data_IF_474943244883
#
_entry.id   IF_474943244883
#
_cell.length_a   1.000
_cell.length_b   1.000
_cell.length_c   1.000
_cell.angle_alpha   90.00
_cell.angle_beta   90.00
_cell.angle_gamma   90.00
#
_symmetry.space_group_name_H-M   'P 1'
#
loop_
_entity.id
_entity.type
_entity.pdbx_description
1 polymer ?
#
# COMPACT_ATOMS: atom_id res chain seq x y z
N UNK A 1 4.66 -23.84 -15.24
CA UNK A 1 3.24 -23.20 -15.24
C UNK A 1 2.58 -21.89 -15.23
N UNK A 2 2.61 -21.16 -13.86
CA UNK A 2 2.48 -19.95 -13.70
C UNK A 2 2.30 -18.81 -14.96
N UNK A 3 3.64 -18.70 -15.45
CA UNK A 3 3.73 -17.84 -16.66
C UNK A 3 2.91 -18.20 -18.22
N UNK A 4 2.65 -19.24 -18.27
CA UNK A 4 1.97 -20.00 -19.32
C UNK A 4 0.29 -19.36 -18.98
N UNK A 5 0.08 -20.20 -17.75
CA UNK A 5 -1.29 -19.57 -17.24
C UNK A 5 -1.88 -18.17 -17.93
N UNK A 6 -0.76 -17.09 -17.14
CA UNK A 6 -0.95 -15.57 -17.12
C UNK A 6 -0.39 -15.18 -18.91
N UNK A 7 0.04 -15.45 -19.42
CA UNK A 7 0.07 -15.57 -20.61
C UNK A 7 -1.18 -15.72 -21.68
N UNK A 8 -1.76 -16.73 -21.21
CA UNK A 8 -2.76 -17.13 -21.92
C UNK A 8 -3.69 -16.05 -21.53
N UNK A 9 -4.15 -15.77 -20.09
CA UNK A 9 -5.31 -14.56 -19.75
C UNK A 9 -4.61 -13.10 -20.47
N UNK A 10 -3.75 -13.01 -20.60
CA UNK A 10 -3.13 -11.57 -21.64
C UNK A 10 -3.93 -11.61 -23.24
N UNK A 11 -3.70 -12.68 -23.72
CA UNK A 11 -3.98 -13.12 -25.10
C UNK A 11 -5.36 -13.52 -24.73
N UNK A 12 -6.01 -13.28 -24.22
CA UNK A 12 -7.63 -13.26 -23.71
C UNK A 12 -8.20 -15.02 -23.66
N UNK A 13 -7.11 -16.05 -24.02
CA UNK A 13 -7.44 -17.38 -24.17
C UNK A 13 -7.80 -17.95 -23.07
N UNK A 14 -8.75 -18.02 -22.43
CA UNK A 14 -9.18 -18.14 -20.82
C UNK A 14 -9.53 -20.22 -20.83
N UNK A 15 -9.80 -20.16 -22.06
CA UNK A 15 -10.51 -21.72 -22.00
C UNK A 15 -9.36 -22.72 -22.11
N UNK A 16 -8.42 -22.30 -22.65
CA UNK A 16 -6.99 -23.01 -22.74
C UNK A 16 -5.87 -22.54 -21.57
N UNK A 17 -6.39 -21.55 -20.20
CA UNK A 17 -5.70 -21.36 -19.22
C UNK A 17 -6.34 -22.22 -18.10
N UNK A 18 -7.86 -23.07 -18.86
CA UNK A 18 -8.00 -23.99 -17.61
C UNK A 18 -7.56 -25.23 -17.43
N UNK A 19 -6.68 -25.39 -18.80
CA UNK A 19 -5.95 -26.44 -18.31
C UNK A 19 -4.50 -26.89 -17.25
N UNK A 20 -4.41 -25.26 -16.95
CA UNK A 20 -3.76 -25.00 -15.47
C UNK A 20 -4.11 -24.95 -13.86
N UNK A 21 -6.05 -25.40 -14.28
CA UNK A 21 -6.31 -24.75 -12.85
C UNK A 21 -6.56 -26.09 -12.37
N UNK A 22 -6.74 -26.10 -11.09
CA UNK A 22 -7.27 -27.72 -10.43
C UNK A 22 -8.27 -27.98 -10.64
N UNK A 23 -9.07 -29.20 -11.09
CA UNK A 23 -10.28 -29.99 -10.91
C UNK A 23 -11.37 -29.37 -10.74
N UNK A 24 -11.02 -29.22 -9.17
CA UNK A 24 -12.13 -28.75 -8.02
C UNK A 24 -12.05 -26.88 -8.06
N UNK A 25 -11.26 -26.38 -9.06
CA UNK A 25 -11.38 -24.90 -9.04
C UNK A 25 -12.11 -24.63 -10.43
N UNK A 26 -12.27 -25.60 -11.34
CA UNK A 26 -12.46 -25.06 -12.61
C UNK A 26 -14.12 -24.32 -12.29
N UNK A 27 -14.86 -24.67 -11.90
CA UNK A 27 -16.23 -23.77 -11.49
C UNK A 27 -15.83 -22.35 -10.92
N UNK A 28 -14.98 -22.89 -9.86
CA UNK A 28 -15.29 -21.02 -9.69
C UNK A 28 -13.95 -20.16 -10.07
N UNK A 29 -13.31 -20.81 -11.11
CA UNK A 29 -12.99 -20.23 -12.37
C UNK A 29 -13.93 -19.85 -13.31
N UNK A 30 -14.52 -20.32 -13.80
CA UNK A 30 -15.42 -20.01 -14.55
C UNK A 30 -16.46 -19.13 -14.78
N UNK A 31 -16.65 -19.42 -13.20
CA UNK A 31 -17.20 -17.99 -12.62
C UNK A 31 -17.16 -16.61 -12.42
N UNK A 32 -15.68 -16.69 -12.32
CA UNK A 32 -14.22 -15.49 -12.23
C UNK A 32 -14.41 -14.72 -13.05
N UNK A 33 -14.26 -13.11 -12.57
CA UNK A 33 -14.24 -11.38 -13.42
C UNK A 33 -13.00 -12.14 -14.19
N UNK A 34 -12.47 -12.39 -15.15
CA UNK A 34 -11.90 -12.86 -16.67
C UNK A 34 -11.44 -11.22 -17.14
N UNK A 35 -10.07 -10.70 -16.83
CA UNK A 35 -9.09 -9.69 -17.16
C UNK A 35 -8.44 -9.93 -17.96
N UNK A 36 -7.99 -9.51 -19.44
CA UNK A 36 -6.87 -9.33 -19.64
C UNK A 36 -5.48 -8.66 -19.35
N UNK A 37 -4.56 -9.24 -18.84
CA UNK A 37 -3.31 -8.28 -18.43
C UNK A 37 -2.56 -8.01 -19.37
N UNK A 38 -2.00 -6.53 -19.11
CA UNK A 38 -1.24 -6.30 -20.27
C UNK A 38 0.68 -7.31 -19.64
N UNK A 39 1.04 -7.00 -18.86
CA UNK A 39 2.46 -7.34 -18.52
C UNK A 39 2.29 -8.20 -17.21
N UNK A 40 2.79 -9.20 -16.60
CA UNK A 40 3.15 -10.21 -15.71
C UNK A 40 4.72 -9.91 -15.28
N UNK A 41 4.80 -9.83 -14.00
CA UNK A 41 5.65 -9.69 -13.40
C UNK A 41 5.92 -10.67 -11.97
N UNK A 42 6.34 -11.84 -11.45
CA UNK A 42 6.82 -12.21 -10.66
C UNK A 42 7.37 -11.40 -9.21
N UNK A 43 6.67 -11.27 -8.73
CA UNK A 43 7.60 -10.56 -7.08
C UNK A 43 7.53 -12.12 -6.10
N UNK A 44 7.11 -12.64 -5.71
CA UNK A 44 7.71 -13.60 -4.43
C UNK A 44 6.73 -15.01 -4.75
N UNK A 45 7.60 -15.61 -4.43
CA UNK A 45 7.05 -17.32 -4.39
C UNK A 45 7.20 -17.48 -3.17
N UNK A 46 5.82 -17.99 -2.15
CA UNK A 46 6.06 -18.63 -1.17
C UNK A 46 5.58 -20.17 -0.99
N UNK A 47 6.52 -21.13 -0.77
CA UNK A 47 6.12 -22.51 -0.90
C UNK A 47 5.49 -23.05 0.69
N UNK A 48 4.88 -23.68 0.32
CA UNK A 48 4.06 -24.11 1.71
C UNK A 48 4.01 -25.81 1.95
N UNK A 49 3.68 -25.91 3.00
CA UNK A 49 3.33 -27.82 3.18
C UNK A 49 4.67 -28.83 2.13
N UNK A 50 5.90 -28.60 2.60
CA UNK A 50 6.54 -29.62 1.60
C UNK A 50 6.90 -29.35 0.66
N UNK A 51 6.83 -28.34 -0.57
CA UNK A 51 6.59 -27.59 -1.63
C UNK A 51 5.20 -28.15 -2.06
N UNK A 52 4.64 -28.82 -1.47
CA UNK A 52 3.20 -29.04 -2.59
C UNK A 52 2.48 -27.75 -2.79
N UNK A 53 2.34 -27.03 -1.88
CA UNK A 53 1.38 -25.58 -1.70
C UNK A 53 2.69 -24.57 -2.08
N UNK A 54 2.11 -23.17 -3.14
CA UNK A 54 2.65 -21.99 -3.17
C UNK A 54 1.47 -21.00 -3.24
N UNK A 55 2.16 -19.79 -2.67
CA UNK A 55 1.14 -18.98 -2.85
C UNK A 55 2.25 -18.01 -3.72
N UNK A 56 2.12 -17.08 -4.74
CA UNK A 56 2.63 -16.55 -5.52
C UNK A 56 1.74 -15.52 -5.83
N UNK A 57 2.89 -14.44 -5.48
CA UNK A 57 2.69 -12.67 -5.72
C UNK A 57 2.98 -12.18 -7.09
N UNK A 58 2.01 -11.68 -7.69
CA UNK A 58 2.33 -11.33 -9.10
C UNK A 58 2.16 -9.83 -9.23
N UNK A 59 2.75 -9.16 -10.02
CA UNK A 59 2.27 -7.33 -10.33
C UNK A 59 1.79 -7.66 -11.58
N UNK A 60 0.35 -7.94 -12.14
CA UNK A 60 -0.73 -7.59 -13.49
C UNK A 60 -0.63 -5.95 -13.74
N UNK A 61 0.03 -5.92 -15.00
CA UNK A 61 -0.15 -4.80 -15.64
C UNK A 61 -1.69 -4.83 -16.20
N UNK A 62 -1.84 -3.16 -15.99
CA UNK A 62 -3.50 -2.74 -17.07
C UNK A 62 -3.53 -1.54 -17.20
N UNK A 63 -4.66 -1.14 -17.51
CA UNK A 63 -4.27 0.30 -17.90
C UNK A 63 -5.55 1.02 -16.82
N UNK A 64 -5.60 1.71 -15.97
CA UNK A 64 -6.37 2.74 -15.18
C UNK A 64 -6.86 3.64 -15.85
N UNK A 65 -8.15 3.85 -16.58
CA UNK A 65 -9.15 4.77 -17.01
C UNK A 65 -9.05 6.22 -15.92
N UNK A 66 -8.50 6.88 -16.58
CA UNK A 66 -8.38 8.70 -15.27
C UNK A 66 -9.41 9.58 -16.56
N UNK A 67 -9.96 10.79 -15.58
CA UNK A 67 -10.75 11.67 -16.60
C UNK A 67 -9.54 12.25 -17.01
N UNK A 68 -8.17 11.96 -17.79
CA UNK A 68 -7.11 12.86 -18.39
C UNK A 68 -6.28 11.82 -19.27
N UNK A 69 -7.25 10.32 -19.19
CA UNK A 69 -6.53 9.49 -20.24
C UNK A 69 -6.28 8.22 -19.41
N UNK A 70 -5.58 6.94 -20.19
CA UNK A 70 -5.15 5.98 -19.59
C UNK A 70 -4.10 5.68 -18.72
N UNK A 71 -4.13 5.47 -17.56
CA UNK A 71 -1.98 5.32 -17.23
C UNK A 71 -2.12 3.54 -17.39
N UNK A 72 -0.99 3.22 -17.44
CA UNK A 72 -0.59 2.10 -16.95
C UNK A 72 -0.30 1.72 -15.40
N UNK A 73 -1.19 0.90 -14.82
CA UNK A 73 -1.04 0.33 -13.57
C UNK A 73 -0.82 -0.76 -13.32
N UNK A 74 -0.15 -1.37 -12.05
CA UNK A 74 -0.17 -2.50 -11.44
C UNK A 74 -0.36 -3.23 -10.58
N UNK A 75 -1.30 -3.98 -10.91
CA UNK A 75 -2.33 -4.66 -9.66
C UNK A 75 -1.22 -5.67 -8.94
N UNK A 76 -0.78 -5.75 -7.58
CA UNK A 76 -0.30 -6.76 -6.79
C UNK A 76 -1.66 -8.06 -6.74
N UNK A 77 -1.07 -9.24 -7.31
CA UNK A 77 -2.29 -10.36 -7.41
C UNK A 77 -1.94 -11.24 -6.49
N UNK A 78 -2.41 -12.09 -5.29
CA UNK A 78 -1.72 -13.47 -5.10
C UNK A 78 -2.64 -14.63 -5.67
N UNK A 79 -1.88 -15.32 -6.09
CA UNK A 79 -2.42 -16.52 -6.90
C UNK A 79 -1.98 -17.99 -5.93
N UNK A 80 -3.21 -18.62 -5.67
CA UNK A 80 -2.39 -19.78 -5.01
C UNK A 80 -2.57 -21.05 -5.79
N UNK A 81 -1.63 -22.05 -5.45
CA UNK A 81 -1.11 -23.09 -6.77
C UNK A 81 -0.43 -24.41 -5.45
N UNK A 82 -1.00 -25.43 -6.54
CA UNK A 82 -0.91 -26.73 -5.25
C UNK A 82 -0.63 -27.96 -6.42
N UNK A 83 0.34 -28.94 -6.27
CA UNK A 83 0.76 -30.23 -6.45
C UNK A 83 -0.96 -30.71 -6.97
N UNK A 84 -1.00 -31.23 -7.81
CA UNK A 84 -2.51 -32.41 -7.93
C UNK A 84 -1.94 -32.92 -9.42
N UNK A 85 -2.08 -34.46 -9.13
CA UNK A 85 -1.99 -35.42 -9.81
C UNK A 85 -0.59 -35.37 -10.51
N UNK A 86 0.70 -34.97 -9.05
CA UNK A 86 1.53 -35.11 -10.10
C UNK A 86 2.37 -33.54 -10.53
N UNK A 87 1.10 -32.63 -10.91
CA UNK A 87 1.72 -31.20 -11.46
C UNK A 87 0.72 -29.68 -10.78
N UNK A 88 1.82 -29.03 -10.87
CA UNK A 88 1.31 -27.98 -10.54
C UNK A 88 -0.24 -26.96 -11.03
N UNK A 89 -1.20 -26.95 -10.16
CA UNK A 89 -2.47 -26.31 -10.72
C UNK A 89 -2.76 -25.34 -10.25
N UNK A 90 -3.55 -24.29 -10.90
CA UNK A 90 -4.04 -22.87 -9.91
C UNK A 90 -4.85 -23.05 -8.98
N UNK A 91 -4.97 -23.08 -7.83
CA UNK A 91 -5.82 -23.15 -7.18
C UNK A 91 -6.94 -22.26 -6.53
N UNK A 92 -8.11 -21.90 -6.54
CA UNK A 92 -8.63 -21.16 -6.15
C UNK A 92 -9.73 -22.09 -5.02
N UNK A 93 -9.73 -21.29 -3.89
CA UNK A 93 -10.13 -21.79 -2.82
C UNK A 93 -11.72 -21.39 -2.64
N UNK A 94 -12.51 -22.51 -2.62
CA UNK A 94 -14.35 -22.22 -2.51
C UNK A 94 -14.53 -21.20 -1.45
N UNK A 95 -15.62 -20.43 -1.46
CA UNK A 95 -15.81 -19.43 -0.88
C UNK A 95 -16.41 -19.88 0.79
N UNK A 96 -15.86 -19.97 1.82
CA UNK A 96 -15.76 -20.42 3.14
C UNK A 96 -17.36 -19.52 3.13
N UNK A 97 -18.16 -19.28 4.30
CA UNK A 97 -18.87 -18.67 4.95
C UNK A 97 -18.35 -17.45 5.70
N UNK A 98 -16.76 -17.83 5.94
CA UNK A 98 -16.16 -16.44 6.42
C UNK A 98 -15.19 -16.16 6.10
N UNK A 99 -15.43 -16.29 4.24
CA UNK A 99 -13.97 -16.02 3.10
C UNK A 99 -14.35 -15.29 1.91
N UNK A 100 -14.35 -14.26 1.98
CA UNK A 100 -14.63 -13.10 0.58
C UNK A 100 -13.23 -13.45 0.36
N UNK A 101 -12.94 -13.82 -1.17
CA UNK A 101 -11.74 -13.86 -1.99
C UNK A 101 -12.16 -12.43 -2.75
N UNK A 102 -10.90 -11.31 -2.26
CA UNK A 102 -11.10 -10.11 -3.16
C UNK A 102 -10.00 -10.04 -4.01
N UNK A 103 -9.84 -8.97 -4.88
CA UNK A 103 -8.56 -8.64 -5.55
C UNK A 103 -7.09 -8.59 -4.75
N UNK A 104 -7.63 -8.20 -3.23
CA UNK A 104 -6.51 -8.09 -2.18
C UNK A 104 -5.91 -9.13 -1.73
N UNK A 105 -6.60 -10.42 -1.92
CA UNK A 105 -6.18 -11.54 -1.32
C UNK A 105 -7.71 -12.10 -0.05
N UNK A 106 -7.72 -12.91 0.20
CA UNK A 106 -8.90 -13.85 1.15
C UNK A 106 -9.31 -12.85 2.42
N UNK A 107 -10.27 -12.25 1.98
CA UNK A 107 -11.40 -11.05 3.55
C UNK A 107 -11.78 -12.23 4.23
N UNK A 108 -11.88 -12.38 5.18
CA UNK A 108 -12.66 -12.81 6.03
C UNK A 108 -13.85 -12.23 6.54
N UNK A 109 -15.17 -12.76 6.68
CA UNK A 109 -16.24 -12.38 7.51
C UNK A 109 -16.76 -12.92 8.55
N UNK A 110 -15.95 -12.35 9.69
CA UNK A 110 -16.39 -13.40 10.92
C UNK A 110 -18.20 -12.92 11.08
N UNK A 111 -18.87 -14.59 11.40
CA UNK A 111 -19.98 -14.51 12.22
C UNK A 111 -19.92 -14.66 12.84
N UNK A 112 -20.21 -13.64 14.12
CA UNK A 112 -20.67 -14.01 15.33
C UNK A 112 -21.78 -15.07 15.62
N UNK A 113 -21.44 -16.39 16.08
CA UNK A 113 -22.16 -16.31 17.48
C UNK A 113 -21.01 -18.28 17.87
N UNK A 114 -21.20 -18.15 19.05
CA UNK A 114 -20.89 -19.54 19.80
C UNK A 114 -19.59 -20.15 20.37
N UNK A 115 -19.51 -19.84 21.88
CA UNK A 115 -18.50 -20.42 22.91
C UNK A 115 -18.04 -21.69 22.24
N UNK A 116 -16.98 -22.14 22.00
CA UNK A 116 -15.95 -23.16 21.96
C UNK A 116 -14.53 -23.73 22.11
N UNK A 117 -14.04 -23.18 23.15
CA UNK A 117 -12.51 -23.73 23.48
C UNK A 117 -11.19 -22.96 23.08
N UNK A 118 -10.64 -22.11 22.97
CA UNK A 118 -9.27 -21.67 22.69
C UNK A 118 -8.62 -22.71 22.48
N UNK A 119 -7.89 -22.90 21.57
CA UNK A 119 -6.87 -23.30 20.63
C UNK A 119 -5.61 -21.70 20.81
N UNK A 120 -5.26 -21.71 22.08
CA UNK A 120 -4.46 -20.40 21.27
C UNK A 120 -3.47 -20.96 21.17
N UNK A 121 -2.94 -20.23 19.85
CA UNK A 121 -2.23 -19.43 18.79
C UNK A 121 -2.23 -19.22 17.13
N UNK A 122 -2.02 -18.13 17.10
CA UNK A 122 -2.55 -17.26 15.74
C UNK A 122 -2.93 -16.34 15.46
N UNK A 123 -4.19 -16.16 16.11
CA UNK A 123 -5.19 -14.88 16.00
C UNK A 123 -4.70 -13.89 16.39
N UNK A 124 -3.70 -13.57 17.62
CA UNK A 124 -3.26 -12.78 17.92
C UNK A 124 -2.14 -11.85 17.09
N UNK A 125 -1.46 -12.83 15.86
CA UNK A 125 -0.51 -12.25 14.57
C UNK A 125 -1.49 -11.71 13.73
N UNK A 126 -2.65 -11.83 13.29
CA UNK A 126 -3.09 -11.78 12.19
C UNK A 126 -3.54 -9.74 12.38
N UNK A 127 -3.97 -9.48 13.48
CA UNK A 127 -3.96 -8.18 13.77
C UNK A 127 -2.73 -7.27 13.87
N UNK A 128 -1.81 -7.95 14.47
CA UNK A 128 -0.32 -7.57 14.70
C UNK A 128 -0.09 -7.42 12.99
N UNK A 129 -0.29 -8.17 12.35
CA UNK A 129 0.09 -8.24 10.70
C UNK A 129 -0.46 -7.22 9.97
N UNK A 130 -1.71 -6.77 10.10
CA UNK A 130 -1.93 -5.27 9.37
C UNK A 130 -1.09 -4.29 9.96
N UNK A 131 -1.62 -4.05 11.43
CA UNK A 131 -0.77 -2.59 12.14
C UNK A 131 0.69 -2.81 11.74
N UNK A 132 0.96 -4.09 12.18
CA UNK A 132 2.47 -4.26 11.72
C UNK A 132 2.64 -3.48 10.06
N UNK A 133 2.24 -4.09 9.27
CA UNK A 133 2.66 -3.62 7.36
C UNK A 133 1.94 -2.00 7.74
N UNK A 134 1.25 -1.69 8.24
CA UNK A 134 1.04 0.13 8.12
C UNK A 134 1.94 0.85 9.55
N UNK A 135 2.36 0.46 10.39
CA UNK A 135 3.43 0.38 11.15
C UNK A 135 4.83 0.23 10.84
N UNK A 136 5.13 -0.28 9.50
CA UNK A 136 6.20 -0.80 8.96
C UNK A 136 6.66 0.50 8.12
N UNK A 137 6.10 1.41 7.79
CA UNK A 137 6.77 2.48 7.29
C UNK A 137 6.41 3.67 8.52
N UNK A 138 7.48 4.20 8.57
CA UNK A 138 7.19 5.30 9.80
C UNK A 138 8.36 7.09 9.84
N UNK A 139 7.63 8.09 10.23
CA UNK A 139 7.78 8.91 10.23
C UNK A 139 8.38 9.50 11.19
N UNK A 140 9.44 10.03 11.76
CA UNK A 140 10.05 10.00 12.97
C UNK A 140 9.18 11.15 13.60
N UNK A 141 8.09 12.30 12.62
CA UNK A 141 7.24 13.19 13.12
C UNK A 141 6.23 13.41 12.12
N UNK A 142 5.06 13.82 12.58
CA UNK A 142 3.82 13.91 11.53
C UNK A 142 3.86 15.30 11.68
N UNK A 143 4.48 16.10 12.30
CA UNK A 143 4.20 17.73 12.32
C UNK A 143 5.61 18.41 11.99
N UNK A 144 5.64 19.24 10.98
CA UNK A 144 6.83 20.09 10.38
C UNK A 144 6.47 21.84 10.98
N UNK A 145 7.27 22.01 11.63
CA UNK A 145 7.44 23.28 12.23
C UNK A 145 8.33 24.23 11.51
N UNK A 146 7.59 25.31 10.89
CA UNK A 146 8.50 26.77 10.11
C UNK A 146 8.19 27.90 10.66
N UNK A 147 8.57 28.57 10.37
CA UNK A 147 8.49 30.31 11.18
C UNK A 147 7.67 31.26 10.08
N UNK A 148 6.51 31.44 10.27
CA UNK A 148 4.94 32.01 9.33
C UNK A 148 5.85 33.37 8.99
N UNK A 149 6.82 34.14 9.52
CA UNK A 149 7.48 35.24 9.87
C UNK A 149 9.17 35.61 9.33
N UNK A 150 9.64 34.54 9.32
CA UNK A 150 11.44 34.63 8.59
C UNK A 150 11.57 33.35 8.00
N UNK A 151 12.51 33.03 6.62
CA UNK A 151 12.89 32.23 6.22
C UNK A 151 13.54 31.04 7.25
N UNK A 152 12.75 29.74 7.30
CA UNK A 152 12.85 28.57 8.38
C UNK A 152 12.73 26.92 7.87
N UNK A 153 13.27 26.31 8.12
CA UNK A 153 13.26 24.83 7.54
C UNK A 153 13.13 24.17 8.53
N UNK A 154 12.09 22.83 8.41
CA UNK A 154 12.23 21.61 9.19
C UNK A 154 12.07 20.40 8.35
N UNK A 155 12.82 19.34 9.13
CA UNK A 155 12.91 18.45 8.11
C UNK A 155 12.46 17.38 8.86
N UNK A 156 11.73 15.84 8.50
CA UNK A 156 11.45 14.51 8.86
C UNK A 156 12.22 13.44 8.09
N UNK A 157 11.91 12.44 8.93
CA UNK A 157 12.52 11.10 8.62
C UNK A 157 11.73 10.35 8.35
N UNK A 158 12.19 9.33 6.87
CA UNK A 158 10.44 8.06 6.17
C UNK A 158 11.72 6.85 6.55
N UNK A 159 11.28 6.64 7.41
CA UNK A 159 12.04 5.22 7.62
C UNK A 159 11.07 3.39 6.63
N UNK A 160 11.61 2.98 6.36
CA UNK A 160 11.15 1.60 5.43
C UNK A 160 11.53 0.01 6.14
N UNK A 161 10.42 -0.34 7.02
CA UNK A 161 10.36 -0.71 8.24
C UNK A 161 9.52 -2.42 7.21
N UNK A 162 9.68 -2.43 5.77
CA UNK A 162 9.02 -3.62 4.94
C UNK A 162 9.87 -4.04 3.98
N UNK A 163 10.10 -5.22 4.17
CA UNK A 163 10.61 -6.37 3.53
C UNK A 163 10.39 -6.03 1.64
N UNK A 164 11.38 -5.44 1.26
CA UNK A 164 11.04 -4.84 -0.29
C UNK A 164 11.32 -2.80 -0.06
N UNK A 165 11.03 -2.95 -1.21
CA UNK A 165 11.76 -1.29 -2.17
C UNK A 165 10.00 -0.68 -1.84
N UNK A 166 10.26 0.35 -1.03
CA UNK A 166 9.23 1.69 -0.90
C UNK A 166 9.71 2.90 -2.04
N UNK A 167 8.59 3.24 -2.64
CA UNK A 167 8.87 4.40 -3.11
C UNK A 167 7.99 5.17 -2.22
N UNK A 168 8.58 6.58 -2.38
CA UNK A 168 8.37 8.08 -1.56
C UNK A 168 8.11 9.02 -2.45
N UNK A 169 6.73 9.43 -2.50
CA UNK A 169 6.51 10.61 -3.22
C UNK A 169 6.52 11.75 -2.39
N UNK A 170 6.36 12.86 -2.37
CA UNK A 170 5.21 13.93 -1.81
C UNK A 170 4.28 15.07 -2.41
N UNK A 171 3.10 14.61 -2.06
CA UNK A 171 1.99 15.59 -2.54
C UNK A 171 1.21 16.51 -1.81
N UNK A 172 1.16 17.83 -2.60
CA UNK A 172 0.59 18.90 -1.67
C UNK A 172 0.05 20.18 -2.99
N UNK A 173 -1.10 20.57 -1.93
CA UNK A 173 -1.34 22.06 -3.00
C UNK A 173 -0.27 22.85 -2.58
N UNK A 174 -0.38 23.61 -3.50
CA UNK A 174 0.58 24.66 -4.15
C UNK A 174 0.09 26.25 -3.22
N UNK A 175 1.42 26.26 -1.76
CA UNK A 175 1.73 27.40 -1.02
C UNK A 175 2.84 28.46 -1.54
N UNK A 176 2.59 29.61 -1.44
CA UNK A 176 3.58 30.13 -2.17
C UNK A 176 4.29 30.52 -0.46
N UNK A 177 5.83 30.46 -1.06
CA UNK A 177 6.88 30.55 -0.03
C UNK A 177 7.22 28.91 0.40
N UNK A 178 6.82 27.61 0.18
CA UNK A 178 6.74 26.87 0.33
C UNK A 178 7.47 25.73 -0.59
N UNK A 179 8.68 25.34 -0.24
CA UNK A 179 9.09 24.08 -0.76
C UNK A 179 9.68 22.89 0.01
N UNK A 180 9.55 22.05 -0.79
CA UNK A 180 10.50 20.72 -0.33
C UNK A 180 11.04 19.55 -1.24
N UNK A 181 12.18 19.38 -0.40
CA UNK A 181 13.53 18.27 -1.00
C UNK A 181 13.29 16.95 -0.29
N UNK A 182 12.92 15.44 -1.08
CA UNK A 182 12.96 14.57 -0.90
C UNK A 182 14.51 14.22 -0.89
N UNK A 183 15.41 13.56 -0.34
CA UNK A 183 16.59 13.19 -0.46
C UNK A 183 16.33 12.25 -1.64
N UNK A 184 15.73 11.16 -0.87
CA UNK A 184 15.71 9.63 -2.11
C UNK A 184 13.89 9.56 -2.12
N UNK A 185 13.41 9.12 -3.27
CA UNK A 185 12.32 8.80 -3.21
C UNK A 185 12.40 6.90 -3.24
N UNK A 186 13.67 6.61 -3.58
CA UNK A 186 13.31 4.72 -3.65
C UNK A 186 13.89 4.34 -2.44
N UNK A 187 13.08 3.49 -1.28
CA UNK A 187 14.15 3.18 -0.46
C UNK A 187 14.25 1.48 -0.10
N UNK A 188 14.99 0.95 -0.10
CA UNK A 188 14.92 -0.65 0.33
C UNK A 188 15.04 -0.91 1.40
N UNK A 189 14.94 -2.46 1.65
CA UNK A 189 14.76 -3.10 3.08
C UNK A 189 15.12 -2.11 4.23
N UNK A 190 14.65 -1.62 5.20
CA UNK A 190 15.79 -0.97 6.50
C UNK A 190 16.11 0.40 6.13
N UNK A 191 15.99 1.39 5.30
CA UNK A 191 16.93 2.52 4.62
C UNK A 191 15.39 3.47 4.82
N UNK A 192 16.65 5.03 5.66
CA UNK A 192 15.98 5.84 5.56
C UNK A 192 15.98 6.95 4.33
N UNK A 193 14.81 7.99 4.31
CA UNK A 193 15.47 8.93 3.56
C UNK A 193 14.87 10.03 4.16
N UNK A 194 15.35 11.41 4.24
CA UNK A 194 14.90 12.90 4.88
C UNK A 194 13.59 13.74 3.90
N UNK A 195 12.64 14.01 4.47
CA UNK A 195 11.66 15.26 3.51
C UNK A 195 12.28 16.27 4.34
N UNK A 196 12.87 17.21 3.84
CA UNK A 196 13.13 18.94 4.34
C UNK A 196 12.18 19.63 3.49
N UNK A 197 11.23 20.71 4.72
CA UNK A 197 10.51 21.50 3.89
C UNK A 197 11.23 22.99 4.26
N UNK A 198 11.05 23.71 3.36
CA UNK A 198 11.29 25.32 3.84
C UNK A 198 10.44 26.09 3.56
N UNK A 199 10.17 27.17 4.23
CA UNK A 199 9.56 27.97 3.99
C UNK A 199 10.06 29.98 4.29
N UNK A 200 9.35 30.30 3.02
CA UNK A 200 10.35 32.02 2.92
C UNK A 200 8.38 32.80 2.50
N UNK A 201 8.47 33.15 3.83
CA UNK A 201 7.06 33.78 3.87
C UNK A 201 6.83 35.30 3.22
N UNK A 202 5.45 35.55 2.21
CA UNK A 202 5.56 36.72 1.64
C UNK A 202 5.56 37.84 2.40
N UNK A 203 4.50 37.85 3.45
CA UNK A 203 4.73 38.76 4.38
C UNK A 203 4.48 37.96 6.05
N UNK A 204 4.06 38.96 7.05
CA UNK A 204 4.32 38.37 8.50
C UNK A 204 2.53 38.38 8.88
N UNK A 205 1.75 38.23 7.82
CA UNK A 205 0.67 37.48 8.16
C UNK A 205 0.60 36.30 9.15
N UNK A 206 -0.27 36.14 9.82
CA UNK A 206 -0.25 34.80 10.44
C UNK A 206 -1.14 33.45 9.47
N UNK A 207 -0.45 32.02 9.09
CA UNK A 207 -0.80 31.50 8.51
C UNK A 207 -1.63 30.46 8.63
N UNK A 208 -2.82 29.56 8.33
CA UNK A 208 -3.30 28.68 8.52
C UNK A 208 -2.14 26.68 8.48
N UNK A 209 -2.40 26.47 9.41
CA UNK A 209 -1.55 25.05 9.18
C UNK A 209 -1.97 24.49 7.59
N UNK A 210 -0.85 23.98 7.33
CA UNK A 210 -1.17 23.63 5.88
C UNK A 210 -0.89 21.72 5.84
N UNK A 211 -1.26 21.23 5.36
CA UNK A 211 -1.03 19.53 5.34
C UNK A 211 -0.45 18.98 3.42
N UNK A 212 0.79 18.29 3.70
CA UNK A 212 1.49 17.73 2.75
C UNK A 212 1.28 16.11 2.77
N UNK A 213 1.06 15.33 2.00
CA UNK A 213 0.64 13.66 1.70
C UNK A 213 2.27 13.30 1.25
N UNK A 214 2.76 12.55 2.35
CA UNK A 214 3.67 11.25 1.91
C UNK A 214 2.82 10.21 1.16
N UNK A 215 3.09 10.03 0.20
CA UNK A 215 2.46 8.59 -0.64
C UNK A 215 4.08 7.19 -0.73
N UNK A 216 3.39 6.55 0.00
CA UNK A 216 4.06 5.51 0.14
C UNK A 216 3.55 4.95 -1.18
N UNK A 217 4.50 3.92 -1.86
CA UNK A 217 3.81 3.19 -2.88
C UNK A 217 5.36 1.79 -2.55
N UNK A 218 4.16 0.56 -2.75
CA UNK A 218 2.69 0.13 -2.91
C UNK A 218 2.13 0.22 -2.02
N UNK A 219 2.14 0.34 -1.03
CA UNK A 219 0.91 0.78 0.27
C UNK A 219 -0.37 1.17 -0.55
N UNK A 220 0.18 2.52 -1.47
CA UNK A 220 -1.15 2.94 -1.62
C UNK A 220 -1.89 3.57 -0.17
N UNK A 221 -1.13 3.86 0.80
CA UNK A 221 -1.05 4.86 1.52
C UNK A 221 -0.65 6.01 1.71
N UNK A 222 -1.40 7.65 1.89
CA UNK A 222 -0.70 8.76 1.85
C UNK A 222 -0.41 8.90 3.57
N UNK A 223 0.47 9.27 3.95
CA UNK A 223 0.90 9.90 5.58
C UNK A 223 0.42 11.09 5.24
N UNK A 224 -0.33 11.80 6.23
CA UNK A 224 -0.55 13.15 6.02
C UNK A 224 0.64 13.87 6.94
N UNK A 225 1.06 14.68 6.76
CA UNK A 225 2.05 15.89 7.46
C UNK A 225 1.44 16.94 7.79
N UNK A 226 1.69 17.35 8.35
CA UNK A 226 1.08 19.21 9.27
C UNK A 226 2.31 20.21 9.38
N UNK A 227 2.28 21.10 8.64
CA UNK A 227 3.01 21.88 8.64
C UNK A 227 2.41 22.84 9.44
N UNK A 228 2.97 23.48 9.95
CA UNK A 228 2.61 24.60 11.53
C UNK A 228 3.27 25.57 11.10
N UNK A 229 2.79 26.74 10.48
CA UNK A 229 3.35 28.18 10.78
C UNK A 229 3.64 28.87 12.40
N UNK A 230 4.81 28.56 12.92
CA UNK A 230 5.43 29.79 14.18
C UNK A 230 4.88 30.94 14.29
N UNK A 231 4.24 31.71 15.05
CA UNK A 231 4.11 32.81 14.93
C UNK A 231 5.06 33.70 15.80
N UNK A 232 5.41 34.82 15.82
CA UNK A 232 6.40 36.06 16.50
C UNK A 232 5.66 36.08 17.95
N UNK A 233 6.61 35.71 18.90
CA UNK A 233 6.33 35.92 20.23
C UNK A 233 5.69 37.41 21.21
N UNK A 234 5.28 38.26 19.95
CA UNK A 234 5.41 39.58 20.81
C UNK A 234 4.08 39.27 19.66
N UNK A 235 3.57 38.68 19.06
CA UNK A 235 1.92 38.36 19.06
C UNK A 235 1.23 37.22 19.46
N UNK A 236 2.03 36.50 19.64
CA UNK A 236 1.54 35.41 20.85
C UNK A 236 1.22 35.78 21.99
N UNK A 237 1.47 36.81 22.34
CA UNK A 237 1.22 37.45 23.78
C UNK A 237 -0.19 38.42 23.68
N UNK A 238 -0.40 38.86 22.74
CA UNK A 238 -1.94 39.36 21.53
C UNK A 238 -2.65 38.77 21.72
N UNK A 239 -2.27 37.13 21.17
CA UNK A 239 -3.41 36.80 20.82
C UNK A 239 -4.47 35.71 22.11
N UNK A 240 -5.94 35.76 21.98
CA UNK A 240 -6.66 34.78 22.90
C UNK A 240 -5.91 33.08 23.05
N UNK A 241 -6.44 32.90 24.48
CA UNK A 241 -5.88 31.57 24.79
C UNK A 241 -5.71 30.65 23.88
N UNK A 242 -7.28 30.79 23.54
CA UNK A 242 -8.15 30.11 22.55
C UNK A 242 -7.83 29.68 20.92
N UNK A 243 -6.45 30.52 20.19
CA UNK A 243 -6.18 30.90 19.30
C UNK A 243 -4.45 30.33 19.04
N UNK A 244 -4.14 29.89 20.08
CA UNK A 244 -2.90 29.90 20.16
C UNK A 244 -2.35 28.65 19.34
N UNK A 245 -1.49 28.63 18.23
CA UNK A 245 -0.99 27.12 17.55
C UNK A 245 -0.27 26.39 18.32
#
# INVERSE_FOLDING_TARGET
RLTRFYHLHSEGKFRQAEAFVCDESRDAYYDSDKRRWQSLEIIKVNFSEEFTKAAVVVALGSELRTRTGNIPAKYPYTSMWKVANGAWCYYIPPPTDSETVTPFGVMRQQKNAGSGQATQSMASNQRASVAAILNAVRLSKERLVVKGYETSSDELEIYNGMTGVLFVEVQAAELPGLSWKLDKGKLEAGERTKLRVQYTPRDKSPKPSFELRVLAEPLGHAFPVKIVFDIPEETKKQLPPAVRP
#
